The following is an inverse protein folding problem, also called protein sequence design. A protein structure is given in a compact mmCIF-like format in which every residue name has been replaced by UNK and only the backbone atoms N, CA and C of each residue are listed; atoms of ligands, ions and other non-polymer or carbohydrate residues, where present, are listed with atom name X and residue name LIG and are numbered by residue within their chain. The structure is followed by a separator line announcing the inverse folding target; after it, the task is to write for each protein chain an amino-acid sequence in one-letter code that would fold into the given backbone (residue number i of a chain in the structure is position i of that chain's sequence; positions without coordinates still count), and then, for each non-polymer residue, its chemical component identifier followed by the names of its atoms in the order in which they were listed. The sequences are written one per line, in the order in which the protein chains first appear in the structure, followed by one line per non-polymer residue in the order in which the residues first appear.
data_IF_100816012022
#
_entry.id   IF_100816012022
#
_cell.length_a   1.000
_cell.length_b   1.000
_cell.length_c   1.000
_cell.angle_alpha   90.00
_cell.angle_beta   90.00
_cell.angle_gamma   90.00
#
_symmetry.space_group_name_H-M   'P 1'
#
loop_
_entity.id
_entity.type
_entity.pdbx_description
1 polymer ?
#
# COMPACT_ATOMS: atom_id res chain seq x y z
N UNK A 1 -20.54 48.22 20.91
CA UNK A 1 -19.45 48.26 21.58
C UNK A 1 -20.56 48.57 23.16
N UNK A 2 -20.04 46.76 23.49
CA UNK A 2 -20.27 46.35 24.89
C UNK A 2 -18.67 45.69 25.04
N UNK A 3 -17.86 46.29 26.30
CA UNK A 3 -16.56 45.86 26.97
C UNK A 3 -17.51 45.01 27.91
N UNK A 4 -17.45 43.85 28.58
CA UNK A 4 -17.47 43.51 29.60
C UNK A 4 -16.19 42.59 30.42
N UNK A 5 -15.47 42.82 31.35
CA UNK A 5 -14.24 42.31 31.87
C UNK A 5 -14.89 40.92 32.61
N UNK A 6 -13.66 40.48 32.89
CA UNK A 6 -13.78 39.52 34.30
C UNK A 6 -13.28 37.58 34.03
N UNK A 7 -12.24 37.04 34.36
CA UNK A 7 -11.40 37.21 35.62
C UNK A 7 -11.67 35.81 36.75
N UNK A 8 -10.62 35.08 36.80
CA UNK A 8 -10.12 34.18 37.25
C UNK A 8 -10.65 33.11 37.10
N UNK A 9 -9.85 31.64 37.15
CA UNK A 9 -9.09 31.45 38.29
C UNK A 9 -9.03 30.29 39.27
N UNK A 10 -9.12 28.95 39.04
CA UNK A 10 -9.48 28.03 39.21
C UNK A 10 -8.51 26.75 39.30
N UNK A 11 -7.87 26.76 40.43
CA UNK A 11 -6.66 25.66 40.49
C UNK A 11 -7.58 23.93 41.13
N UNK A 12 -6.98 22.60 40.76
CA UNK A 12 -6.89 21.85 42.11
C UNK A 12 -8.44 21.00 41.94
N UNK A 13 -7.90 19.46 42.15
CA UNK A 13 -7.35 18.07 42.75
C UNK A 13 -8.38 17.47 42.90
N UNK A 14 -7.29 16.09 43.16
CA UNK A 14 -7.57 14.58 43.07
C UNK A 14 -7.06 13.41 42.19
N UNK A 15 -5.94 12.86 42.60
CA UNK A 15 -6.10 12.28 43.94
C UNK A 15 -6.43 10.72 42.95
N UNK A 16 -5.60 9.22 43.35
CA UNK A 16 -4.67 9.44 44.22
C UNK A 16 -4.52 7.49 44.00
N UNK A 17 -3.31 6.69 44.22
CA UNK A 17 -3.53 5.54 44.10
C UNK A 17 -2.03 4.62 43.53
N UNK A 18 -0.83 4.68 43.70
CA UNK A 18 -0.30 3.61 43.94
C UNK A 18 -0.59 2.26 44.55
N UNK A 19 -0.44 1.01 43.85
CA UNK A 19 0.50 0.11 43.94
C UNK A 19 0.01 -1.31 43.43
N UNK A 20 1.05 -2.14 42.75
CA UNK A 20 0.85 -3.55 42.62
C UNK A 20 1.84 -3.77 41.51
N UNK A 21 3.41 -3.84 41.79
CA UNK A 21 4.17 -4.43 41.05
C UNK A 21 4.02 -5.93 40.93
N UNK A 22 4.64 -6.02 39.81
CA UNK A 22 5.85 -7.96 39.50
C UNK A 22 6.81 -7.71 38.36
N UNK A 23 7.56 -8.10 39.15
CA UNK A 23 8.92 -7.97 38.35
C UNK A 23 8.76 -9.37 37.19
N UNK A 24 8.81 -9.14 36.09
CA UNK A 24 8.99 -10.07 34.62
C UNK A 24 9.71 -10.21 33.75
N UNK A 25 11.03 -9.60 33.60
CA UNK A 25 11.56 -9.42 33.04
C UNK A 25 11.09 -10.30 31.25
N UNK A 26 10.77 -9.44 30.38
CA UNK A 26 10.59 -9.98 29.12
C UNK A 26 11.25 -8.79 28.53
N UNK A 27 12.35 -9.18 27.68
CA UNK A 27 12.78 -8.00 26.58
C UNK A 27 11.74 -8.48 25.42
N UNK A 28 10.83 -8.51 25.45
CA UNK A 28 10.02 -8.35 24.12
C UNK A 28 10.42 -7.17 23.72
N UNK A 29 11.26 -7.59 22.57
CA UNK A 29 11.36 -6.45 21.39
C UNK A 29 10.12 -6.74 20.50
N UNK A 30 8.75 -5.63 21.19
CA UNK A 30 7.74 -5.25 20.35
C UNK A 30 8.42 -5.01 19.12
N UNK A 31 9.05 -5.34 18.51
CA UNK A 31 9.18 -4.95 16.96
C UNK A 31 7.26 -5.09 16.96
N UNK A 32 6.75 -3.81 16.85
CA UNK A 32 5.36 -3.57 16.02
C UNK A 32 6.25 -3.49 14.33
N UNK A 33 6.04 -4.49 14.14
CA UNK A 33 5.88 -4.85 12.63
C UNK A 33 4.62 -4.46 11.95
N UNK A 34 4.79 -3.03 11.51
CA UNK A 34 3.90 -2.51 10.59
C UNK A 34 3.59 -3.67 9.96
N UNK A 35 2.35 -4.55 9.95
CA UNK A 35 2.22 -5.56 9.58
C UNK A 35 2.38 -5.89 7.90
N UNK A 36 2.02 -4.31 7.28
CA UNK A 36 2.58 -4.19 6.09
C UNK A 36 3.93 -4.20 5.39
N UNK A 37 5.17 -3.87 6.34
CA UNK A 37 6.62 -3.61 6.26
C UNK A 37 6.96 -5.46 6.00
N UNK A 38 6.33 -6.13 6.59
CA UNK A 38 6.44 -7.53 7.15
C UNK A 38 6.07 -7.92 5.75
N UNK A 39 5.12 -7.86 4.82
CA UNK A 39 4.11 -8.21 3.87
C UNK A 39 4.85 -7.38 2.57
N UNK A 40 5.17 -6.10 2.81
CA UNK A 40 6.54 -5.83 1.84
C UNK A 40 7.53 -6.59 1.24
N UNK A 41 8.06 -6.95 2.45
CA UNK A 41 9.42 -7.80 2.54
C UNK A 41 9.51 -8.99 2.15
N UNK A 42 7.87 -9.83 2.14
CA UNK A 42 7.64 -11.02 1.77
C UNK A 42 7.78 -11.52 0.40
N UNK A 43 6.98 -10.32 -0.20
CA UNK A 43 6.75 -10.43 -1.59
C UNK A 43 7.88 -10.17 -2.11
N UNK A 44 9.06 -9.31 -1.74
CA UNK A 44 10.14 -8.77 -2.34
C UNK A 44 11.04 -10.22 -2.67
N UNK A 45 11.08 -10.74 -1.05
CA UNK A 45 12.13 -12.34 -1.13
C UNK A 45 11.74 -13.41 -1.92
N UNK A 46 9.84 -13.29 -2.30
CA UNK A 46 9.70 -14.63 -3.04
C UNK A 46 9.69 -13.93 -4.61
N UNK A 47 9.55 -12.58 -5.05
CA UNK A 47 10.03 -12.46 -6.10
C UNK A 47 11.48 -12.69 -6.36
N UNK A 48 12.48 -12.32 -5.64
CA UNK A 48 13.92 -12.62 -5.82
C UNK A 48 14.73 -14.04 -6.15
N UNK A 49 13.47 -14.84 -4.86
CA UNK A 49 13.57 -16.80 -5.64
C UNK A 49 12.91 -17.47 -6.24
N UNK A 50 12.19 -16.62 -7.03
CA UNK A 50 11.64 -17.39 -8.16
C UNK A 50 10.85 -16.37 -9.81
N UNK A 51 12.61 -15.48 -10.18
CA UNK A 51 12.18 -14.48 -11.06
C UNK A 51 11.92 -15.03 -12.25
N UNK A 52 11.16 -16.37 -12.53
CA UNK A 52 10.65 -16.75 -13.41
C UNK A 52 8.96 -17.39 -13.71
N UNK A 53 8.36 -16.88 -11.95
CA UNK A 53 6.86 -16.66 -11.48
C UNK A 53 6.64 -15.58 -12.06
N UNK A 54 5.81 -15.50 -13.01
CA UNK A 54 5.10 -14.40 -13.68
C UNK A 54 3.58 -13.69 -12.55
N UNK A 55 2.86 -14.40 -11.83
CA UNK A 55 2.30 -14.34 -10.89
C UNK A 55 2.51 -13.33 -9.76
N UNK A 56 3.98 -13.70 -9.11
CA UNK A 56 4.32 -12.78 -8.01
C UNK A 56 4.30 -11.64 -8.40
N UNK A 57 5.06 -10.94 -8.95
CA UNK A 57 5.20 -9.12 -9.79
C UNK A 57 3.77 -8.69 -9.33
N UNK A 58 2.84 -9.51 -10.23
CA UNK A 58 1.45 -9.29 -10.67
C UNK A 58 0.84 -9.15 -9.38
N UNK A 59 0.76 -10.20 -8.24
CA UNK A 59 0.24 -9.93 -7.21
C UNK A 59 1.14 -9.56 -5.96
N UNK A 60 1.96 -8.91 -6.12
CA UNK A 60 2.64 -8.07 -5.38
C UNK A 60 2.13 -6.56 -5.95
N UNK A 61 1.97 -6.30 -7.18
CA UNK A 61 1.32 -5.09 -7.48
C UNK A 61 0.38 -4.88 -7.39
N UNK A 62 -0.90 -6.05 -7.16
CA UNK A 62 -2.34 -5.84 -7.28
C UNK A 62 -2.33 -5.25 -5.66
N UNK A 63 -1.02 -5.80 -4.55
CA UNK A 63 -0.96 -5.49 -2.83
C UNK A 63 -0.38 -4.38 -2.80
N UNK A 64 0.53 -3.77 -3.57
CA UNK A 64 0.73 -2.48 -3.40
C UNK A 64 -0.19 -0.92 -3.91
N UNK A 65 -1.30 -1.34 -5.21
CA UNK A 65 -2.34 -0.67 -5.12
C UNK A 65 -3.16 -0.71 -4.39
N UNK A 66 -4.00 -2.06 -3.58
CA UNK A 66 -5.07 -1.90 -3.07
C UNK A 66 -4.59 -1.82 -1.31
N UNK A 67 -3.45 -2.02 -1.01
CA UNK A 67 -3.18 -2.09 0.49
C UNK A 67 -2.39 -0.98 0.68
N UNK A 68 -1.39 -0.50 -0.04
CA UNK A 68 -0.05 0.45 0.44
C UNK A 68 -0.60 1.80 -0.46
N UNK A 69 -1.20 1.70 -1.26
CA UNK A 69 -1.40 3.35 -2.36
C UNK A 69 -0.13 3.37 -3.08
N UNK A 70 0.63 2.58 -3.08
CA UNK A 70 2.32 3.11 -3.38
C UNK A 70 2.09 2.88 -5.30
N UNK A 71 1.53 3.60 -5.99
CA UNK A 71 1.57 4.11 -7.22
C UNK A 71 2.71 3.80 -7.86
N UNK A 72 3.61 4.37 -7.42
CA UNK A 72 5.31 4.34 -8.22
C UNK A 72 5.80 2.75 -8.08
N UNK A 73 5.37 2.02 -7.03
CA UNK A 73 5.80 0.74 -7.34
C UNK A 73 4.74 -0.26 -7.70
N UNK A 74 3.71 -0.02 -7.51
CA UNK A 74 2.22 -0.89 -8.52
C UNK A 74 2.85 -0.20 -10.12
N UNK A 75 3.55 0.62 -10.40
CA UNK A 75 3.76 0.62 -12.08
C UNK A 75 5.08 0.05 -12.49
N UNK A 76 6.11 0.54 -11.45
CA UNK A 76 6.92 -0.53 -11.52
C UNK A 76 6.60 -2.39 -11.51
N UNK A 77 5.90 -2.73 -10.84
CA UNK A 77 5.76 -4.41 -10.88
C UNK A 77 5.22 -4.73 -11.98
N UNK A 78 4.27 -3.77 -12.38
CA UNK A 78 3.11 -3.77 -13.61
C UNK A 78 3.71 -3.97 -14.55
N UNK A 79 4.52 -3.23 -14.97
CA UNK A 79 5.90 -3.26 -15.99
C UNK A 79 6.53 -4.89 -15.69
N UNK A 80 7.56 -4.93 -15.23
CA UNK A 80 7.43 -6.20 -14.73
C UNK A 80 6.69 -7.70 -15.21
N UNK A 81 5.65 -7.91 -14.69
CA UNK A 81 4.50 -8.55 -14.89
C UNK A 81 4.21 -8.35 -16.23
N UNK A 82 4.01 -7.30 -16.86
CA UNK A 82 3.65 -7.74 -18.67
C UNK A 82 5.26 -8.03 -19.29
N UNK A 83 5.84 -7.63 -18.58
CA UNK A 83 7.34 -8.48 -19.63
C UNK A 83 7.60 -9.99 -19.39
N UNK A 84 7.16 -10.56 -18.16
CA UNK A 84 7.07 -11.61 -17.99
C UNK A 84 5.52 -12.45 -18.67
N UNK A 85 4.72 -11.86 -18.61
CA UNK A 85 3.04 -12.64 -19.02
C UNK A 85 2.75 -11.06 -20.08
N UNK A 86 2.05 -11.03 -20.65
CA UNK A 86 1.92 -9.96 -22.01
C UNK A 86 0.78 -9.99 -22.25
N UNK A 87 -0.11 -11.10 -21.57
CA UNK A 87 -1.63 -11.01 -22.22
C UNK A 87 -1.99 -11.24 -20.52
N UNK A 88 -2.00 -10.93 -19.61
CA UNK A 88 -2.35 -10.74 -18.36
C UNK A 88 -3.37 -9.02 -18.50
N UNK A 89 -4.77 -9.49 -18.66
CA UNK A 89 -5.54 -8.55 -18.99
C UNK A 89 -6.00 -7.53 -17.73
N UNK A 90 -5.97 -7.73 -16.32
CA UNK A 90 -5.84 -7.72 -15.27
C UNK A 90 -4.80 -6.50 -15.32
N UNK A 91 -3.42 -6.74 -15.18
CA UNK A 91 -2.38 -6.07 -15.11
C UNK A 91 -1.86 -5.10 -16.11
N UNK A 92 -2.32 -5.20 -17.46
CA UNK A 92 -2.54 -4.40 -18.51
C UNK A 92 -3.45 -3.07 -18.07
N UNK A 93 -4.75 -3.55 -18.08
CA UNK A 93 -5.65 -2.52 -17.39
C UNK A 93 -5.13 -1.35 -16.18
N UNK A 94 -4.61 -2.39 -15.18
CA UNK A 94 -3.82 -1.70 -13.86
C UNK A 94 -2.85 -0.25 -14.51
N UNK A 95 -1.98 -0.98 -15.50
CA UNK A 95 -0.92 -0.30 -16.03
C UNK A 95 -1.57 0.79 -16.52
N UNK A 96 -2.38 0.83 -17.46
CA UNK A 96 -2.90 2.15 -18.48
C UNK A 96 -3.74 2.54 -17.30
N UNK A 97 -4.21 2.36 -15.87
CA UNK A 97 -4.99 3.38 -15.39
C UNK A 97 -3.37 3.89 -14.70
N UNK A 98 -2.58 3.58 -14.03
CA UNK A 98 -1.49 4.56 -13.52
C UNK A 98 -1.05 5.06 -14.61
N UNK A 99 -0.65 4.87 -15.96
CA UNK A 99 -0.44 5.85 -16.64
C UNK A 99 -0.86 6.97 -17.49
N UNK A 100 -2.80 6.89 -17.54
CA UNK A 100 -3.34 7.84 -17.62
C UNK A 100 -3.44 8.73 -16.20
N UNK A 101 -3.18 8.06 -14.43
CA UNK A 101 -3.74 8.88 -13.48
C UNK A 101 -1.97 9.57 -13.45
N UNK A 102 -0.95 8.98 -13.54
CA UNK A 102 0.31 9.63 -13.13
C UNK A 102 0.87 10.64 -14.55
N UNK A 103 0.57 10.26 -15.17
CA UNK A 103 1.66 10.78 -16.67
C UNK A 103 0.37 11.44 -17.39
N UNK A 104 -1.03 10.99 -17.34
CA UNK A 104 -1.42 11.76 -18.05
C UNK A 104 -1.41 11.59 -19.74
N UNK A 105 -0.40 10.70 -20.22
CA UNK A 105 -0.89 10.14 -21.33
C UNK A 105 -1.56 9.23 -21.54
N UNK A 106 -2.36 9.94 -22.60
CA UNK A 106 -3.85 9.22 -22.75
C UNK A 106 -3.38 8.31 -23.52
N UNK A 107 -3.02 8.62 -24.85
CA UNK A 107 -2.44 7.61 -26.16
C UNK A 107 -1.60 6.66 -25.45
N UNK A 108 -1.00 6.13 -24.60
CA UNK A 108 0.00 5.27 -24.38
C UNK A 108 -1.25 4.18 -22.99
N UNK A 109 -2.10 5.29 -22.44
CA UNK A 109 -2.79 4.61 -21.92
C UNK A 109 -4.06 3.58 -22.41
N UNK A 110 -4.58 4.28 -23.46
CA UNK A 110 -5.03 3.73 -24.28
C UNK A 110 -4.86 2.37 -25.21
N UNK A 111 -3.48 2.09 -25.45
CA UNK A 111 -3.09 1.14 -25.98
C UNK A 111 -3.01 -0.12 -24.70
N UNK A 112 -2.88 0.46 -23.69
CA UNK A 112 -2.90 -0.81 -22.70
C UNK A 112 -3.83 -1.55 -22.16
N UNK A 113 -5.26 -0.41 -22.58
CA UNK A 113 -6.77 -0.86 -22.03
C UNK A 113 -7.14 -1.72 -23.54
N UNK A 114 -6.72 -1.34 -24.67
CA UNK A 114 -6.84 -1.99 -26.18
C UNK A 114 -6.47 -3.24 -25.80
N UNK A 115 -4.73 -3.75 -25.27
CA UNK A 115 -4.02 -4.62 -24.67
C UNK A 115 -5.12 -5.99 -23.86
N UNK A 116 -5.88 -4.98 -23.13
CA UNK A 116 -6.08 -5.92 -21.62
C UNK A 116 -7.65 -6.41 -22.61
N UNK A 117 -8.18 -5.80 -23.24
CA UNK A 117 -9.70 -6.04 -23.70
C UNK A 117 -9.61 -7.43 -24.90
N UNK A 118 -7.82 -6.95 -25.41
CA UNK A 118 -7.89 -8.32 -26.55
C UNK A 118 -6.96 -9.61 -26.03
N UNK A 119 -6.85 -9.60 -24.40
CA UNK A 119 -5.99 -10.46 -23.29
C UNK A 119 -7.36 -11.38 -23.12
N UNK A 120 -8.25 -10.55 -22.52
CA UNK A 120 -9.63 -11.09 -22.03
C UNK A 120 -10.86 -10.63 -22.61
N UNK A 121 -11.11 -10.75 -23.41
CA UNK A 121 -12.17 -10.47 -24.65
C UNK A 121 -13.88 -10.91 -23.72
N UNK A 122 -13.60 -11.66 -22.82
CA UNK A 122 -14.71 -11.92 -21.80
C UNK A 122 -14.96 -11.59 -20.72
N UNK A 123 -13.98 -10.58 -20.21
CA UNK A 123 -14.03 -9.66 -19.20
C UNK A 123 -14.54 -9.08 -18.55
N UNK A 124 -15.47 -8.25 -19.16
CA UNK A 124 -16.21 -7.28 -18.80
C UNK A 124 -17.43 -6.91 -17.98
#
# INVERSE_FOLDING_TARGET
MSVLVGGGGGKICGGGGINGGSNGGDDGNSESWDSDYGTDVYHQKMIEANSWNYLLPSNYAKYLKDVRGDFVKTEEYCGRAILSNPNDGDVLSMYGDLIWQGHKDASRAETYFDQAVKASPNDW
#
